data_IF_806466791535
#
_entry.id   IF_806466791535
#
_cell.length_a   1.000
_cell.length_b   1.000
_cell.length_c   1.000
_cell.angle_alpha   90.00
_cell.angle_beta   90.00
_cell.angle_gamma   90.00
#
_symmetry.space_group_name_H-M   'P 1'
#
loop_
_entity.id
_entity.type
_entity.pdbx_description
1 polymer ?
#
# COMPACT_ATOMS: atom_id res chain seq x y z
N UNK A 1 -7.46 -15.29 -10.98
CA UNK A 1 -8.29 -14.19 -10.42
C UNK A 1 -9.46 -13.56 -11.06
N UNK A 2 -10.73 -13.56 -10.56
CA UNK A 2 -11.91 -12.50 -11.08
C UNK A 2 -11.59 -11.53 -10.39
N UNK A 3 -11.08 -10.32 -11.83
CA UNK A 3 -11.01 -8.98 -11.72
C UNK A 3 -11.70 -8.09 -10.72
N UNK A 4 -13.12 -7.73 -10.90
CA UNK A 4 -13.84 -7.39 -9.93
C UNK A 4 -14.22 -7.76 -8.21
N UNK A 5 -13.96 -8.75 -8.32
CA UNK A 5 -13.84 -9.31 -6.77
C UNK A 5 -12.54 -9.36 -6.06
N UNK A 6 -10.89 -9.45 -7.59
CA UNK A 6 -9.99 -8.62 -6.72
C UNK A 6 -9.61 -7.06 -6.15
N UNK A 7 -10.72 -6.54 -6.94
CA UNK A 7 -10.74 -4.79 -6.97
C UNK A 7 -11.39 -4.47 -5.69
N UNK A 8 -12.78 -5.46 -4.62
CA UNK A 8 -13.57 -5.54 -3.97
C UNK A 8 -12.74 -5.69 -2.82
N UNK A 9 -11.98 -6.63 -3.10
CA UNK A 9 -10.91 -7.35 -1.60
C UNK A 9 -10.25 -6.03 -1.24
N UNK A 10 -9.14 -5.64 -2.72
CA UNK A 10 -8.23 -4.64 -2.33
C UNK A 10 -8.71 -3.24 -1.87
N UNK A 11 -9.91 -3.21 -1.99
CA UNK A 11 -10.22 -2.08 -1.08
C UNK A 11 -11.16 -2.09 0.23
N UNK A 12 -11.24 -3.33 0.36
CA UNK A 12 -11.52 -4.10 1.95
C UNK A 12 -10.41 -3.87 2.74
N UNK A 13 -9.57 -4.53 2.14
CA UNK A 13 -8.10 -5.02 2.80
C UNK A 13 -7.57 -3.22 2.89
N UNK A 14 -7.93 -2.40 2.14
CA UNK A 14 -7.12 -1.14 2.19
C UNK A 14 -7.53 -0.18 3.44
N UNK A 15 -9.09 -0.03 3.27
CA UNK A 15 -10.01 0.49 4.49
C UNK A 15 -9.10 -0.27 5.42
N UNK A 16 -9.11 -1.15 5.85
CA UNK A 16 -8.79 -1.76 6.83
C UNK A 16 -7.68 -1.59 7.52
N UNK A 17 -6.55 -1.42 5.93
CA UNK A 17 -5.50 -0.71 6.57
C UNK A 17 -5.66 0.63 7.15
N UNK A 18 -6.34 1.27 6.56
CA UNK A 18 -6.64 2.61 6.73
C UNK A 18 -6.45 3.23 8.03
N UNK A 19 -7.68 2.47 8.53
CA UNK A 19 -8.48 2.58 9.77
C UNK A 19 -6.96 2.13 10.89
N UNK A 20 -6.16 1.15 10.81
CA UNK A 20 -5.31 0.72 11.46
C UNK A 20 -4.15 2.03 11.69
N UNK A 21 -3.80 2.69 10.74
CA UNK A 21 -3.35 4.21 10.71
C UNK A 21 -3.60 5.05 11.49
N UNK A 22 -5.13 5.36 11.09
CA UNK A 22 -5.97 6.41 11.09
C UNK A 22 -5.25 7.52 12.60
N UNK A 23 -5.14 6.41 13.73
CA UNK A 23 -4.76 6.72 15.21
C UNK A 23 -3.67 7.05 15.89
N UNK A 24 -2.39 6.82 14.44
CA UNK A 24 -1.10 7.02 14.88
C UNK A 24 -0.59 8.52 14.68
N UNK A 25 0.16 8.45 16.06
CA UNK A 25 1.12 9.49 16.10
C UNK A 25 2.45 9.78 16.03
N UNK A 26 3.38 10.82 15.98
CA UNK A 26 4.96 10.65 15.33
C UNK A 26 5.20 9.74 15.41
N UNK A 27 5.09 9.25 16.91
CA UNK A 27 5.82 8.07 17.66
C UNK A 27 5.43 6.38 16.87
N UNK A 28 4.08 6.71 17.14
CA UNK A 28 3.53 5.34 16.34
C UNK A 28 3.81 5.22 14.91
N UNK A 29 4.39 6.58 14.24
CA UNK A 29 4.57 6.49 12.16
C UNK A 29 6.74 5.98 12.90
N UNK A 30 7.10 6.43 13.54
CA UNK A 30 8.81 6.46 13.71
C UNK A 30 8.88 4.68 14.48
N UNK A 31 7.84 4.08 14.24
CA UNK A 31 7.98 2.87 15.18
C UNK A 31 8.50 1.70 14.22
N UNK A 32 10.42 1.12 14.62
CA UNK A 32 10.99 0.42 13.83
C UNK A 32 10.14 -0.78 13.54
N UNK A 33 10.33 -1.34 12.41
CA UNK A 33 10.14 -2.45 11.69
C UNK A 33 11.14 -3.25 10.87
N UNK A 34 11.19 -4.76 10.40
CA UNK A 34 12.45 -5.19 9.94
C UNK A 34 11.39 -5.65 8.35
N UNK A 35 11.73 -5.27 7.42
CA UNK A 35 11.14 -5.88 6.04
C UNK A 35 12.26 -6.57 5.90
N UNK A 36 11.56 -8.09 4.98
CA UNK A 36 12.83 -8.69 4.45
C UNK A 36 13.55 -8.67 3.08
N UNK A 37 13.15 -7.77 2.98
CA UNK A 37 13.51 -6.83 1.23
C UNK A 37 14.53 -5.88 1.55
N UNK A 38 13.95 -4.71 2.32
CA UNK A 38 14.69 -3.69 2.71
C UNK A 38 15.48 -3.58 4.42
N UNK A 39 15.35 -4.45 4.81
CA UNK A 39 16.13 -4.72 6.56
C UNK A 39 15.20 -3.82 7.30
N UNK A 40 16.52 -2.73 8.47
CA UNK A 40 15.78 -2.01 9.26
C UNK A 40 15.14 -0.40 8.73
N UNK A 41 13.89 -0.48 8.96
CA UNK A 41 12.75 0.31 8.00
C UNK A 41 11.97 1.13 9.45
N UNK A 42 10.88 1.86 9.35
CA UNK A 42 10.27 2.22 9.96
C UNK A 42 8.29 1.97 9.42
N UNK A 43 7.64 1.87 10.85
CA UNK A 43 5.97 1.92 10.05
C UNK A 43 5.42 2.81 8.80
N UNK A 44 6.27 4.10 8.79
CA UNK A 44 5.81 5.68 8.12
C UNK A 44 6.69 4.76 6.32
N UNK A 45 7.89 4.08 6.50
CA UNK A 45 8.71 3.89 5.47
C UNK A 45 8.00 2.66 4.56
N UNK A 46 7.25 1.65 4.94
CA UNK A 46 6.65 0.76 5.21
C UNK A 46 5.34 1.22 4.30
N UNK A 47 4.45 1.97 5.14
CA UNK A 47 3.60 2.73 4.11
C UNK A 47 3.59 3.01 3.18
N UNK A 48 4.52 3.97 3.02
CA UNK A 48 5.18 4.61 1.61
C UNK A 48 5.59 3.45 0.46
N UNK A 49 5.82 2.47 1.07
CA UNK A 49 6.61 1.78 0.08
C UNK A 49 5.01 0.55 -0.67
N UNK A 50 3.86 0.49 0.65
CA UNK A 50 2.86 0.25 0.21
C UNK A 50 2.05 1.35 -0.78
N UNK A 51 2.13 2.32 -1.22
CA UNK A 51 1.41 3.40 -1.47
C UNK A 51 2.34 3.82 -2.59
N UNK A 52 3.50 3.89 -2.83
CA UNK A 52 4.13 3.78 -4.12
C UNK A 52 3.78 2.66 -5.31
N UNK A 53 3.61 1.71 -4.27
CA UNK A 53 3.55 0.30 -5.23
C UNK A 53 2.54 0.31 -5.98
N UNK A 54 1.18 0.64 -5.06
CA UNK A 54 -0.07 1.35 -5.64
C UNK A 54 -0.11 1.80 -6.63
N UNK A 55 0.43 3.15 -7.25
CA UNK A 55 0.89 3.60 -7.65
C UNK A 55 1.71 3.16 -8.81
N UNK A 56 2.34 2.63 -8.87
CA UNK A 56 3.32 1.66 -9.76
C UNK A 56 2.10 0.83 -10.28
N UNK A 57 1.71 0.31 -9.88
CA UNK A 57 0.43 -1.16 -10.57
C UNK A 57 -0.74 -0.09 -11.28
N UNK A 58 -1.24 1.05 -10.50
CA UNK A 58 -2.50 1.73 -11.20
C UNK A 58 -1.89 2.38 -12.81
N UNK A 59 -0.60 2.82 -12.95
CA UNK A 59 0.25 3.14 -13.75
C UNK A 59 0.48 2.31 -15.12
N UNK A 60 0.83 0.84 -14.70
CA UNK A 60 0.89 -0.35 -15.84
C UNK A 60 -0.47 -0.44 -15.99
N UNK A 61 -1.40 -0.49 -15.40
CA UNK A 61 -2.79 -0.83 -15.63
C UNK A 61 -3.38 0.27 -17.07
N UNK A 62 -3.09 1.32 -16.53
CA UNK A 62 -3.61 2.66 -17.46
C UNK A 62 -2.72 2.51 -18.78
N UNK A 63 -1.70 2.25 -18.55
CA UNK A 63 -0.67 1.69 -19.83
C UNK A 63 -0.91 0.81 -21.34
N UNK A 64 -1.84 -0.04 -19.97
CA UNK A 64 -2.74 -1.21 -21.03
C UNK A 64 -3.73 -1.33 -21.34
N UNK A 65 -4.66 -0.15 -20.89
CA UNK A 65 -6.24 0.26 -21.18
C UNK A 65 -6.18 1.56 -22.07
N UNK A 66 -4.98 2.36 -21.62
CA UNK A 66 -5.22 3.61 -23.04
C UNK A 66 -3.82 2.98 -24.14
N UNK A 67 -4.66 2.78 -24.94
CA UNK A 67 -3.59 2.76 -25.82
C UNK A 67 -3.11 4.29 -26.51
N UNK A 68 -1.39 4.35 -26.41
CA UNK A 68 -0.85 5.51 -26.73
C UNK A 68 -1.71 5.89 -28.56
#
# INVERSE_FOLDING_TARGET
>A
QDGPEALQDFISHRLNTLALLEFLDDAGWQRPARHAIFGPTTLQEVSQFIAEHDRLHIRQIRSLITPG
#
